data_IF_303503775627
#
_entry.id   IF_303503775627
#
_cell.length_a   1.000
_cell.length_b   1.000
_cell.length_c   1.000
_cell.angle_alpha   90.00
_cell.angle_beta   90.00
_cell.angle_gamma   90.00
#
_symmetry.space_group_name_H-M   'P 1'
#
loop_
_entity.id
_entity.type
_entity.pdbx_description
1 polymer ?
#
# COMPACT_ATOMS: atom_id res chain seq x y z
N UNK A 1 22.36 4.35 0.33
CA UNK A 1 21.02 3.83 0.88
C UNK A 1 21.59 2.52 1.65
N UNK A 2 21.28 2.30 3.09
CA UNK A 2 22.28 1.37 3.92
C UNK A 2 22.53 0.35 3.60
N UNK A 3 23.31 -0.39 3.21
CA UNK A 3 23.39 -2.41 3.12
C UNK A 3 22.49 -2.97 3.44
N UNK A 4 21.41 -2.76 3.89
CA UNK A 4 20.46 -3.69 4.35
C UNK A 4 19.77 -4.04 3.19
N UNK A 5 19.65 -3.90 1.71
CA UNK A 5 19.10 -4.83 0.95
C UNK A 5 20.02 -4.34 -0.73
N UNK A 6 19.75 -5.88 -1.36
CA UNK A 6 20.60 -5.87 -2.32
C UNK A 6 20.69 -4.68 -3.60
N UNK A 7 18.95 -4.28 -3.67
CA UNK A 7 18.52 -3.81 -4.63
C UNK A 7 16.92 -3.37 -3.65
N UNK A 8 16.26 -2.26 -4.34
CA UNK A 8 14.48 -1.85 -3.95
C UNK A 8 14.35 -1.72 -5.00
N UNK A 9 12.68 -2.20 -4.71
CA UNK A 9 12.27 -1.90 -6.16
C UNK A 9 10.78 -1.79 -5.83
N UNK A 10 9.92 0.24 -6.59
CA UNK A 10 8.77 0.07 -6.08
C UNK A 10 7.79 0.14 -7.39
N UNK A 11 7.20 -0.71 -7.50
CA UNK A 11 6.25 -0.93 -8.48
C UNK A 11 4.61 -0.09 -8.69
N UNK A 12 4.37 0.41 -8.97
CA UNK A 12 3.03 1.25 -8.88
C UNK A 12 1.98 1.06 -10.00
N UNK A 13 0.97 -0.17 -9.95
CA UNK A 13 -0.16 0.08 -10.87
C UNK A 13 -0.69 1.91 -10.92
N UNK A 14 -0.71 2.13 -12.27
CA UNK A 14 -0.91 3.68 -12.12
C UNK A 14 -2.22 3.89 -12.92
N UNK A 15 -3.05 4.67 -12.14
CA UNK A 15 -4.70 5.32 -13.07
C UNK A 15 -5.05 6.10 -12.03
N UNK A 16 -5.63 6.88 -12.07
CA UNK A 16 -6.76 8.07 -11.99
C UNK A 16 -6.83 7.81 -10.43
N UNK A 17 -7.32 6.49 -10.04
CA UNK A 17 -7.73 6.15 -8.36
C UNK A 17 -6.11 5.54 -7.86
N UNK A 18 -5.45 5.76 -8.30
CA UNK A 18 -3.97 5.37 -7.44
C UNK A 18 -2.98 6.61 -7.59
N UNK A 19 -3.51 7.30 -8.60
CA UNK A 19 -2.07 8.68 -8.40
C UNK A 19 -1.82 9.41 -7.31
N UNK A 20 -2.37 9.26 -6.24
CA UNK A 20 -2.14 9.98 -4.81
C UNK A 20 -1.15 9.23 -3.94
N UNK A 21 -0.39 7.81 -4.36
CA UNK A 21 0.46 7.28 -4.22
C UNK A 21 1.58 7.64 -4.41
N UNK A 22 1.84 8.52 -6.01
CA UNK A 22 2.57 8.63 -6.75
C UNK A 22 3.74 9.46 -5.34
N UNK A 23 3.29 10.38 -4.36
CA UNK A 23 4.56 10.57 -3.66
C UNK A 23 5.29 9.64 -2.72
N UNK A 24 4.57 8.66 -2.28
CA UNK A 24 5.09 7.30 -2.00
C UNK A 24 6.25 6.85 -3.00
N UNK A 25 6.05 6.89 -4.28
CA UNK A 25 6.93 6.26 -5.32
C UNK A 25 7.90 7.14 -5.45
N UNK A 26 7.93 8.46 -5.36
CA UNK A 26 8.53 9.58 -5.77
C UNK A 26 9.50 9.45 -4.39
N UNK A 27 9.55 8.50 -3.26
CA UNK A 27 10.71 8.35 -1.96
C UNK A 27 11.88 7.43 -3.09
N UNK A 28 11.53 6.44 -4.14
CA UNK A 28 12.24 5.70 -4.87
C UNK A 28 12.93 5.89 -5.72
N UNK A 29 12.90 7.39 -6.27
CA UNK A 29 13.42 7.74 -7.23
C UNK A 29 13.78 7.18 -8.53
N UNK A 30 15.13 6.45 -8.91
CA UNK A 30 15.39 5.72 -10.09
C UNK A 30 15.26 4.40 -10.33
N UNK A 31 14.20 3.73 -8.75
CA UNK A 31 14.19 2.59 -8.62
C UNK A 31 11.68 2.34 -8.54
N UNK A 32 12.09 3.71 -8.51
CA UNK A 32 10.65 3.70 -8.74
C UNK A 32 9.80 3.58 -10.64
N UNK A 33 8.76 1.93 -10.61
CA UNK A 33 8.55 1.77 -12.42
C UNK A 33 7.23 2.13 -11.68
N UNK A 34 6.41 3.04 -12.85
CA UNK A 34 5.46 3.15 -13.13
C UNK A 34 4.83 2.09 -14.49
N UNK A 35 3.78 1.40 -13.92
CA UNK A 35 3.22 0.69 -14.64
C UNK A 35 1.78 0.75 -15.30
N UNK A 36 1.94 1.56 -16.57
CA UNK A 36 0.54 2.34 -17.32
C UNK A 36 -0.53 1.17 -17.54
N UNK A 37 -1.71 1.36 -18.06
CA UNK A 37 -2.31 -0.01 -18.25
C UNK A 37 -2.02 -0.35 -19.90
N UNK A 38 -1.24 -1.17 -20.35
CA UNK A 38 -0.64 -2.13 -21.57
C UNK A 38 -0.31 -2.82 -21.24
N UNK A 39 -0.40 -3.86 -22.01
CA UNK A 39 0.26 -5.20 -22.06
C UNK A 39 2.36 -5.18 -21.62
N UNK A 40 2.72 -4.18 -22.40
CA UNK A 40 3.95 -3.75 -22.63
C UNK A 40 4.36 -3.44 -21.26
N UNK A 41 3.93 -2.51 -20.75
CA UNK A 41 4.43 -2.00 -19.47
C UNK A 41 3.80 -2.89 -18.08
N UNK A 42 2.58 -3.59 -18.16
CA UNK A 42 3.06 -4.87 -16.96
C UNK A 42 4.17 -6.07 -17.43
N UNK A 43 4.40 -6.62 -18.47
CA UNK A 43 5.36 -7.59 -18.81
C UNK A 43 7.08 -7.00 -18.27
N UNK A 44 7.38 -5.38 -18.66
CA UNK A 44 8.83 -4.90 -18.16
C UNK A 44 8.78 -5.17 -16.65
N UNK A 45 7.38 -4.52 -15.72
CA UNK A 45 7.31 -4.58 -14.19
C UNK A 45 7.56 -6.44 -13.97
N UNK A 46 7.02 -7.01 -14.49
CA UNK A 46 7.25 -8.63 -13.76
C UNK A 46 8.52 -8.90 -14.32
N UNK A 47 9.29 -8.55 -15.04
CA UNK A 47 10.11 -8.96 -15.44
C UNK A 47 11.40 -8.39 -14.83
N UNK A 48 10.94 -6.76 -14.64
CA UNK A 48 11.79 -6.36 -13.76
C UNK A 48 12.15 -7.15 -11.70
N UNK A 49 10.87 -7.08 -11.48
CA UNK A 49 11.20 -7.56 -10.40
C UNK A 49 11.02 -9.56 -10.35
N UNK A 50 11.32 -9.97 -11.39
CA UNK A 50 11.63 -11.65 -11.53
C UNK A 50 13.65 -11.71 -11.40
N UNK A 51 13.90 -10.33 -12.08
CA UNK A 51 15.65 -9.84 -11.78
C UNK A 51 16.36 -9.73 -10.61
N UNK A 52 15.38 -9.29 -9.70
CA UNK A 52 15.70 -8.80 -8.55
C UNK A 52 16.47 -9.71 -7.75
N UNK A 53 17.81 -9.41 -7.52
CA UNK A 53 18.19 -10.37 -6.59
C UNK A 53 18.10 -10.97 -5.12
N UNK A 54 18.33 -12.25 -4.64
CA UNK A 54 17.84 -12.57 -3.28
C UNK A 54 17.86 -11.21 -1.94
N UNK A 55 17.30 -10.89 -1.07
CA UNK A 55 17.59 -9.62 -0.14
C UNK A 55 17.08 -9.00 -0.38
N UNK A 56 16.02 -8.56 -1.72
CA UNK A 56 16.10 -7.65 -2.10
C UNK A 56 14.33 -7.18 -1.08
N UNK A 57 14.10 -5.43 -1.24
CA UNK A 57 12.67 -4.67 -0.81
C UNK A 57 12.38 -4.49 -2.26
N UNK A 58 10.76 -4.73 -1.93
CA UNK A 58 9.53 -5.01 -3.09
C UNK A 58 8.48 -4.25 -2.33
N UNK A 59 8.30 -3.13 -3.12
CA UNK A 59 7.02 -1.77 -2.84
C UNK A 59 6.33 -2.38 -3.72
N UNK A 60 4.73 -2.47 -3.61
CA UNK A 60 3.63 -2.99 -5.22
C UNK A 60 2.57 -1.63 -3.95
N UNK A 61 2.37 -0.88 -5.23
CA UNK A 61 1.42 0.36 -4.91
C UNK A 61 0.52 -0.11 -6.10
N UNK A 62 -0.96 -0.05 -5.56
CA UNK A 62 -2.22 0.28 -6.49
C UNK A 62 -3.34 -0.53 -6.16
N UNK A 63 -3.76 -1.36 -7.31
CA UNK A 63 -5.22 -2.21 -6.68
C UNK A 63 -4.71 -3.91 -6.57
N UNK A 64 -5.25 -4.16 -5.23
CA UNK A 64 -5.21 -5.53 -4.80
C UNK A 64 -6.65 -5.87 -4.48
N UNK A 65 -6.86 -7.21 -4.67
CA UNK A 65 -8.13 -7.85 -4.30
C UNK A 65 -7.64 -9.03 -3.18
N UNK A 66 -8.15 -10.02 -2.57
CA UNK A 66 -7.88 -10.96 -2.00
C UNK A 66 -7.12 -12.25 -2.76
N UNK A 67 -7.50 -12.62 -4.18
CA UNK A 67 -7.20 -13.08 -5.14
C UNK A 67 -5.44 -12.66 -6.03
N UNK A 68 -5.01 -11.56 -5.52
CA UNK A 68 -4.12 -10.56 -6.23
C UNK A 68 -3.56 -9.35 -6.25
N UNK A 69 -3.01 -8.91 -6.96
CA UNK A 69 -2.52 -7.40 -7.39
C UNK A 69 -2.77 -7.23 -8.86
N UNK A 70 -3.19 -6.07 -8.89
CA UNK A 70 -3.98 -6.40 -10.68
C UNK A 70 -3.32 -5.14 -11.16
N UNK A 71 -3.32 -5.11 -12.44
CA UNK A 71 -2.53 -4.02 -13.64
C UNK A 71 -3.48 -2.52 -13.48
N UNK A 72 -2.86 -1.96 -13.81
CA UNK A 72 -3.88 -0.29 -14.01
C UNK A 72 -5.06 -0.94 -15.07
N UNK A 73 -6.48 0.21 -14.65
CA UNK A 73 -7.12 0.11 -15.78
C UNK A 73 -7.63 1.38 -16.25
N UNK A 74 -8.07 1.20 -17.75
CA UNK A 74 -8.20 2.37 -18.57
C UNK A 74 -9.43 1.88 -19.49
N UNK A 75 -9.96 2.67 -20.42
CA UNK A 75 -11.12 2.84 -21.12
C UNK A 75 -10.55 1.52 -21.96
N UNK A 76 -9.79 1.45 -22.38
CA UNK A 76 -9.29 0.40 -23.55
C UNK A 76 -8.32 -0.57 -22.66
N UNK A 77 -8.49 -0.79 -21.79
CA UNK A 77 -7.14 -1.83 -21.11
C UNK A 77 -8.03 -2.48 -19.53
N UNK A 78 -8.80 -3.36 -19.35
CA UNK A 78 -9.51 -3.88 -18.66
C UNK A 78 -8.37 -4.15 -17.79
N UNK A 79 -9.11 -4.27 -16.12
CA UNK A 79 -8.57 -5.01 -14.65
C UNK A 79 -8.53 -6.31 -15.10
N UNK A 80 -7.09 -6.54 -15.11
CA UNK A 80 -6.69 -7.77 -14.92
C UNK A 80 -5.33 -8.30 -13.52
N UNK A 81 -5.39 -9.44 -12.99
CA UNK A 81 -4.67 -9.92 -12.47
C UNK A 81 -3.18 -10.11 -12.91
N UNK A 82 -2.59 -9.08 -12.27
CA UNK A 82 -0.98 -8.86 -12.52
C UNK A 82 -0.32 -9.89 -11.64
N UNK A 83 -0.57 -9.77 -10.41
CA UNK A 83 -0.10 -11.43 -9.67
C UNK A 83 -0.54 -12.07 -8.86
N UNK A 84 -1.02 -13.12 -8.97
CA UNK A 84 -1.49 -14.15 -8.38
C UNK A 84 -0.89 -14.92 -7.37
N UNK A 85 -1.52 -15.77 -6.65
CA UNK A 85 -0.01 -16.20 -5.37
C UNK A 85 -0.17 -17.62 -6.20
N UNK A 86 0.31 -17.82 -7.37
CA UNK A 86 1.03 -18.78 -8.10
C UNK A 86 2.83 -17.89 -8.15
N UNK A 87 2.50 -16.53 -9.08
CA UNK A 87 3.27 -15.96 -9.42
C UNK A 87 4.06 -15.10 -8.74
N UNK A 88 3.17 -14.54 -6.75
CA UNK A 88 3.66 -14.35 -6.09
C UNK A 88 4.20 -15.34 -5.17
N UNK A 89 4.33 -16.47 -5.13
CA UNK A 89 5.30 -17.57 -4.62
C UNK A 89 6.59 -17.58 -5.15
N UNK A 90 6.45 -17.17 -6.60
CA UNK A 90 7.93 -16.91 -7.35
C UNK A 90 8.60 -15.84 -7.37
N UNK A 91 7.90 -14.78 -7.12
CA UNK A 91 8.87 -13.60 -7.46
C UNK A 91 9.29 -12.87 -6.39
N UNK A 92 8.41 -13.34 -4.87
CA UNK A 92 8.75 -12.79 -3.40
C UNK A 92 9.39 -13.34 -3.13
N UNK A 93 10.31 -14.46 -3.42
CA UNK A 93 10.93 -15.79 -2.72
C UNK A 93 12.04 -14.95 -2.01
N UNK A 94 12.49 -14.90 -0.96
CA UNK A 94 13.61 -14.73 -0.32
C UNK A 94 13.21 -12.86 -0.34
N UNK A 95 12.74 -11.91 -0.50
CA UNK A 95 12.67 -10.27 0.06
C UNK A 95 11.61 -10.45 0.53
N UNK A 96 11.97 -8.97 1.30
CA UNK A 96 11.10 -8.08 1.78
C UNK A 96 9.98 -7.60 1.50
N UNK A 97 8.58 -7.20 1.23
CA UNK A 97 7.43 -6.84 0.22
C UNK A 97 6.52 -5.92 1.32
N UNK A 98 6.37 -4.63 0.77
CA UNK A 98 5.46 -4.06 1.54
C UNK A 98 4.12 -3.80 0.16
N UNK A 99 2.87 -4.66 0.58
CA UNK A 99 1.67 -4.00 -0.43
C UNK A 99 1.06 -2.66 -0.14
N UNK A 100 0.92 -1.60 -0.41
CA UNK A 100 -0.10 -0.51 -0.06
C UNK A 100 -1.23 -0.70 -1.57
N UNK A 101 -1.78 -1.82 -1.14
CA UNK A 101 -2.81 -2.48 -1.75
C UNK A 101 -4.10 -2.75 -0.99
N UNK A 102 -5.37 -2.55 -1.48
CA UNK A 102 -6.67 -2.88 -0.69
C UNK A 102 -7.00 -4.73 -1.05
N UNK A 103 -7.20 -5.35 0.17
CA UNK A 103 -7.72 -6.34 0.25
C UNK A 103 -5.92 -7.43 0.06
N UNK A 104 -4.84 -6.93 0.60
CA UNK A 104 -3.85 -7.52 -0.06
C UNK A 104 -3.08 -8.13 1.58
N UNK A 105 -3.30 -7.30 2.34
CA UNK A 105 -3.53 -8.25 3.72
C UNK A 105 -4.32 -9.95 4.01
N UNK A 106 -5.42 -9.92 3.03
CA UNK A 106 -6.02 -11.24 2.52
C UNK A 106 -5.17 -12.26 1.47
N UNK A 107 -4.27 -11.68 0.56
CA UNK A 107 -3.95 -11.86 -0.63
C UNK A 107 -2.69 -12.74 0.53
N UNK A 108 -1.42 -12.10 0.96
CA UNK A 108 -1.00 -12.56 1.60
C UNK A 108 -1.20 -14.06 2.46
N UNK A 109 -2.17 -14.09 2.78
CA UNK A 109 -2.28 -15.28 3.25
C UNK A 109 -2.56 -16.48 2.22
N UNK A 110 -1.94 -16.57 1.28
CA UNK A 110 -1.76 -17.50 0.02
C UNK A 110 -0.01 -17.20 -0.53
N UNK A 111 0.63 -16.41 0.16
CA UNK A 111 2.14 -16.44 -0.26
C UNK A 111 2.55 -17.01 1.03
N UNK A 112 3.52 -17.92 0.94
CA UNK A 112 4.73 -19.06 1.85
C UNK A 112 6.51 -18.93 1.34
N UNK A 113 6.30 -17.80 0.32
CA UNK A 113 8.47 -18.04 0.01
C UNK A 113 8.72 -16.49 0.32
N UNK A 114 8.54 -15.63 1.20
CA UNK A 114 8.74 -14.30 1.61
C UNK A 114 9.32 -14.40 2.28
N UNK A 115 10.52 -13.79 2.93
CA UNK A 115 11.32 -13.04 3.97
C UNK A 115 10.41 -12.82 5.48
N UNK A 116 9.89 -11.29 4.72
CA UNK A 116 8.91 -10.56 5.39
C UNK A 116 8.21 -9.93 4.33
N UNK A 117 6.56 -9.83 4.95
CA UNK A 117 5.07 -9.26 3.98
C UNK A 117 4.45 -8.28 5.05
N UNK A 118 4.29 -7.19 4.81
CA UNK A 118 3.11 -6.17 5.07
C UNK A 118 2.09 -6.26 4.01
N UNK A 119 0.51 -6.41 4.30
CA UNK A 119 -0.27 -6.13 3.30
C UNK A 119 -1.50 -5.35 4.07
N UNK A 120 -2.53 -4.89 3.57
CA UNK A 120 -3.55 -4.24 4.38
C UNK A 120 -4.93 -4.17 3.55
N UNK A 121 -5.68 -4.22 4.75
CA UNK A 121 -7.28 -4.74 4.72
C UNK A 121 -7.92 -3.61 3.72
N UNK A 122 -9.19 -3.34 3.72
CA UNK A 122 -9.81 -2.36 3.20
C UNK A 122 -9.40 -0.84 2.83
N UNK A 123 -8.75 -0.52 1.82
CA UNK A 123 -8.45 1.00 1.69
C UNK A 123 -9.71 1.98 1.17
N UNK A 124 -10.25 2.47 1.77
CA UNK A 124 -11.70 3.28 1.16
C UNK A 124 -11.13 4.41 0.87
N UNK A 125 -10.43 4.43 -0.63
CA UNK A 125 -9.42 5.75 -0.86
C UNK A 125 -10.45 7.00 -1.76
N UNK A 126 -11.49 6.47 -1.34
CA UNK A 126 -12.17 7.51 -2.53
C UNK A 126 -13.82 7.54 -1.93
N UNK A 127 -14.55 8.70 -1.75
CA UNK A 127 -15.89 9.07 -1.11
C UNK A 127 -16.80 7.92 -1.75
N UNK A 128 -16.68 7.79 -3.52
CA UNK A 128 -17.42 6.64 -3.93
C UNK A 128 -17.06 5.03 -3.20
N UNK A 129 -16.19 4.64 -2.37
CA UNK A 129 -15.70 3.56 -2.14
C UNK A 129 -16.70 3.50 -0.43
N UNK A 130 -16.32 4.59 0.43
CA UNK A 130 -17.01 5.28 1.10
C UNK A 130 -18.58 4.66 1.28
N UNK A 131 -19.30 5.34 0.12
CA UNK A 131 -20.92 5.01 -0.31
C UNK A 131 -20.99 4.00 -0.18
N UNK A 132 -20.10 2.77 -0.91
CA UNK A 132 -20.48 1.61 -1.47
C UNK A 132 -20.58 0.82 0.17
N UNK A 133 -19.52 0.98 0.24
CA UNK A 133 -19.57 0.20 2.02
C UNK A 133 -20.35 0.49 3.09
N UNK A 134 -20.97 1.74 3.07
CA UNK A 134 -21.98 2.32 3.53
C UNK A 134 -23.41 1.55 2.70
N UNK A 135 -23.89 1.49 1.85
CA UNK A 135 -24.37 1.04 1.36
C UNK A 135 -24.77 -0.95 2.08
N UNK A 136 -23.59 -1.28 2.04
CA UNK A 136 -23.30 -2.92 2.47
C UNK A 136 -23.55 -2.82 4.11
N UNK A 137 -23.06 -2.12 4.36
CA UNK A 137 -23.07 -2.34 6.50
C UNK A 137 -24.09 -1.03 6.90
N UNK A 138 -24.63 -0.65 5.88
CA UNK A 138 -25.31 1.00 6.80
C UNK A 138 -24.93 1.67 7.67
N UNK A 139 -23.81 1.57 7.56
CA UNK A 139 -22.91 2.80 8.37
C UNK A 139 -22.46 4.25 7.64
N UNK A 140 -23.07 5.30 7.63
CA UNK A 140 -22.48 6.55 7.04
C UNK A 140 -21.66 7.50 7.62
N UNK A 141 -20.95 7.49 6.88
CA UNK A 141 -19.92 8.43 7.70
C UNK A 141 -20.00 9.42 6.62
N UNK A 142 -20.11 11.01 7.70
CA UNK A 142 -20.34 12.05 7.48
C UNK A 142 -18.60 12.36 6.68
N UNK A 143 -18.20 12.42 5.50
CA UNK A 143 -16.98 12.82 5.16
C UNK A 143 -17.19 13.37 3.61
N UNK A 144 -16.08 14.48 3.60
CA UNK A 144 -15.89 14.95 2.08
C UNK A 144 -14.80 14.39 1.30
N UNK A 145 -14.91 14.77 0.55
CA UNK A 145 -13.66 14.65 -0.52
C UNK A 145 -12.50 15.32 -0.07
N UNK A 146 -12.66 16.33 0.79
CA UNK A 146 -11.10 16.65 1.34
C UNK A 146 -10.78 15.80 2.30
N UNK A 147 -11.63 15.54 3.01
CA UNK A 147 -11.82 14.68 4.52
C UNK A 147 -11.37 13.13 3.92
N UNK A 148 -11.68 12.33 2.74
CA UNK A 148 -11.12 11.51 1.57
C UNK A 148 -9.24 11.70 1.36
N UNK A 149 -9.42 12.72 0.75
CA UNK A 149 -7.84 13.29 0.06
C UNK A 149 -6.95 13.39 1.61
N UNK A 150 -7.64 14.24 2.81
CA UNK A 150 -6.74 14.18 3.82
C UNK A 150 -6.50 12.94 4.86
N UNK A 151 -7.52 11.94 4.80
CA UNK A 151 -7.22 10.54 5.12
C UNK A 151 -6.19 9.69 4.48
N UNK A 152 -6.30 9.73 2.79
CA UNK A 152 -5.02 9.60 2.02
C UNK A 152 -4.06 9.85 2.44
N UNK A 153 -3.68 11.28 2.30
CA UNK A 153 -1.99 11.82 2.91
C UNK A 153 -1.63 11.27 3.69
N UNK A 154 -2.30 11.22 4.81
CA UNK A 154 -2.25 10.71 6.51
C UNK A 154 -1.38 9.59 6.40
N UNK A 155 -1.96 8.60 5.62
CA UNK A 155 -1.90 7.37 5.78
C UNK A 155 -0.35 6.93 4.89
N UNK A 156 -0.43 7.63 3.75
CA UNK A 156 0.90 7.50 2.88
C UNK A 156 1.86 8.21 3.72
N UNK A 157 1.90 9.17 4.39
CA UNK A 157 3.19 9.60 5.09
C UNK A 157 3.45 9.33 6.11
N UNK A 158 2.70 8.51 7.11
CA UNK A 158 3.36 7.26 7.98
C UNK A 158 4.05 6.14 7.27
N UNK A 159 3.46 5.74 5.87
CA UNK A 159 4.17 4.75 5.46
C UNK A 159 5.53 5.18 4.94
N UNK A 160 5.91 7.01 3.86
CA UNK A 160 6.73 7.09 4.06
C UNK A 160 7.50 7.41 5.04
N UNK A 161 7.28 7.99 6.13
CA UNK A 161 7.96 8.44 7.41
C UNK A 161 9.02 7.02 8.09
N UNK A 162 8.11 5.76 7.99
CA UNK A 162 8.37 4.45 8.28
C UNK A 162 9.45 3.84 7.58
N UNK A 163 9.11 3.87 5.89
CA UNK A 163 10.42 3.34 4.99
C UNK A 163 10.91 4.27 5.15
N UNK A 164 11.90 6.06 5.18
CA UNK A 164 12.63 6.36 5.71
C UNK A 164 13.75 6.04 6.27
N UNK A 165 13.33 5.62 7.46
CA UNK A 165 13.92 4.80 8.07
C UNK A 165 14.76 3.67 7.84
N UNK A 166 13.89 2.68 7.52
CA UNK A 166 14.28 1.48 7.02
C UNK A 166 15.36 1.99 5.64
N UNK A 167 15.10 2.71 4.40
CA UNK A 167 16.16 3.23 3.75
C UNK A 167 17.69 4.00 4.13
N UNK A 168 17.27 3.99 5.15
CA UNK A 168 18.39 4.67 5.98
C UNK A 168 18.96 3.77 6.76
N UNK A 169 18.83 2.73 6.94
CA UNK A 169 19.18 1.65 7.85
C UNK A 169 18.92 1.86 9.28
N UNK A 170 17.77 2.32 9.89
CA UNK A 170 17.68 2.73 11.62
C UNK A 170 16.79 1.99 11.97
N UNK A 171 16.39 1.28 11.44
CA UNK A 171 15.32 0.14 11.87
C UNK A 171 15.38 -1.11 10.73
N UNK A 172 15.03 -1.94 10.67
CA UNK A 172 14.48 -3.57 9.67
C UNK A 172 13.27 -3.88 9.86
N UNK A 173 12.81 -4.29 8.47
CA UNK A 173 11.68 -4.52 7.94
C UNK A 173 10.84 -4.90 8.97
N UNK A 174 10.99 -5.76 9.91
CA UNK A 174 9.79 -6.49 11.05
C UNK A 174 9.62 -5.85 11.88
N UNK A 175 10.05 -4.38 12.23
CA UNK A 175 9.42 -3.34 12.78
C UNK A 175 9.00 -2.29 11.84
N UNK A 176 8.58 -2.17 10.96
CA UNK A 176 8.38 -1.28 10.06
C UNK A 176 6.27 -1.12 10.38
N UNK A 177 5.96 -2.38 11.05
CA UNK A 177 4.44 -2.02 11.04
C UNK A 177 4.18 -1.42 12.75
N UNK A 178 4.86 -1.45 13.19
CA UNK A 178 5.22 -0.23 14.12
C UNK A 178 5.50 1.14 14.11
N UNK A 179 5.87 1.67 13.36
CA UNK A 179 6.80 2.42 12.74
C UNK A 179 5.24 3.29 12.11
N UNK A 180 4.95 2.49 11.29
CA UNK A 180 3.71 3.06 10.58
C UNK A 180 2.25 3.39 11.71
N UNK A 181 2.37 2.39 12.30
CA UNK A 181 1.35 2.57 13.48
C UNK A 181 1.70 3.89 14.26
N UNK A 182 2.78 4.05 14.74
CA UNK A 182 3.37 5.15 15.46
C UNK A 182 2.91 6.48 15.03
N UNK A 183 3.21 6.74 13.66
CA UNK A 183 3.00 8.11 12.43
C UNK A 183 1.61 8.23 12.39
N UNK A 184 0.69 6.98 12.65
CA UNK A 184 -0.69 7.14 12.33
C UNK A 184 -1.13 7.73 13.59
N UNK A 185 -1.08 7.02 14.85
CA UNK A 185 -1.11 7.19 16.23
C UNK A 185 -1.08 8.78 16.76
N UNK A 186 -0.07 9.03 16.17
CA UNK A 186 0.60 10.62 16.05
C UNK A 186 -0.53 11.61 15.59
N UNK A 187 -0.86 11.04 14.14
CA UNK A 187 -1.87 11.55 13.71
C UNK A 187 -3.36 11.52 14.07
N UNK A 188 -3.69 10.39 14.17
CA UNK A 188 -4.88 10.53 14.59
C UNK A 188 -4.91 10.93 15.90
N UNK A 189 -3.39 11.52 17.37
CA UNK A 189 -4.37 11.89 18.38
C UNK A 189 -3.95 14.07 18.33
N UNK A 190 -3.70 14.12 16.91
CA UNK A 190 -3.51 15.36 16.26
C UNK A 190 -4.66 15.99 15.94
N UNK A 191 -5.51 15.17 15.30
CA UNK A 191 -6.95 15.40 14.63
C UNK A 191 -8.05 15.50 15.81
N UNK A 192 -8.18 14.65 16.80
CA UNK A 192 -9.18 13.96 17.92
C UNK A 192 -9.02 15.72 18.78
N UNK A 193 -8.11 16.39 18.91
CA UNK A 193 -7.35 17.91 19.60
C UNK A 193 -7.96 18.68 18.67
N UNK A 194 -8.15 18.60 17.68
CA UNK A 194 -9.28 20.02 17.14
C UNK A 194 -10.73 19.59 17.06
N UNK A 195 -10.77 20.20 18.27
CA UNK A 195 -12.32 20.38 18.51
C UNK A 195 -13.36 21.46 17.58
N UNK A 196 -12.68 21.88 16.74
CA UNK A 196 -13.07 22.75 15.06
C UNK A 196 -14.02 22.08 14.38
N UNK A 197 -13.05 20.75 14.35
CA UNK A 197 -12.95 20.17 12.88
C UNK A 197 -14.13 19.20 13.39
N UNK A 198 -15.39 19.49 12.69
CA UNK A 198 -16.35 18.65 13.02
C UNK A 198 -16.59 17.00 12.55
N UNK A 199 -16.10 17.21 11.67
CA UNK A 199 -15.76 15.14 11.16
C UNK A 199 -14.64 14.56 11.82
N UNK A 200 -13.97 15.32 13.09
CA UNK A 200 -12.54 14.67 13.53
C UNK A 200 -12.66 13.52 14.07
N UNK A 201 -13.79 12.82 14.52
CA UNK A 201 -14.33 11.45 15.12
C UNK A 201 -14.06 10.67 13.49
N UNK A 202 -15.03 10.40 12.77
CA UNK A 202 -14.92 10.04 11.64
C UNK A 202 -13.72 9.72 10.84
N UNK A 203 -13.17 10.59 10.82
CA UNK A 203 -11.63 10.91 10.12
C UNK A 203 -10.30 9.64 10.88
N UNK A 204 -10.43 10.28 12.25
CA UNK A 204 -9.81 9.56 13.40
C UNK A 204 -10.53 8.19 13.07
N UNK A 205 -11.62 7.55 13.17
CA UNK A 205 -12.19 6.24 12.89
C UNK A 205 -11.51 5.73 11.47
N UNK A 206 -11.08 6.38 10.32
CA UNK A 206 -11.20 5.29 9.50
C UNK A 206 -9.79 5.73 9.45
N UNK A 207 -9.15 6.21 9.91
CA UNK A 207 -7.18 5.69 10.27
C UNK A 207 -7.10 4.78 11.13
N UNK A 208 -7.89 4.61 12.36
CA UNK A 208 -7.96 3.75 13.35
C UNK A 208 -8.16 2.77 12.64
N UNK A 209 -9.00 2.46 11.74
CA UNK A 209 -9.40 1.33 10.76
C UNK A 209 -7.87 0.66 9.48
N UNK A 210 -7.20 1.58 9.16
CA UNK A 210 -6.87 1.38 8.31
C UNK A 210 -5.40 0.80 9.18
N UNK A 211 -5.06 0.81 10.22
CA UNK A 211 -4.13 0.85 10.99
C UNK A 211 -4.07 -0.81 11.84
N UNK A 212 -5.46 -1.46 11.93
CA UNK A 212 -5.57 -2.12 12.31
C UNK A 212 -5.82 -3.53 11.22
N UNK A 213 -5.88 -2.83 10.28
CA UNK A 213 -6.31 -3.61 8.79
C UNK A 213 -5.09 -3.83 8.43
N UNK A 214 -4.18 -3.48 9.12
CA UNK A 214 -2.39 -3.98 8.49
C UNK A 214 -1.87 -5.57 8.84
N UNK A 215 -1.43 -5.99 8.65
CA UNK A 215 -1.13 -7.53 8.72
C UNK A 215 0.00 -7.29 8.36
N UNK A 216 1.07 -8.29 8.96
CA UNK A 216 2.61 -8.45 8.70
C UNK A 216 2.57 -10.25 8.95
N UNK A 217 3.27 -10.29 7.75
CA UNK A 217 3.87 -12.26 7.88
C UNK A 217 5.62 -11.83 8.14
N UNK A 218 6.35 -13.26 8.92
CA UNK A 218 7.66 -13.51 8.65
C UNK A 218 7.56 -14.81 8.30
N UNK A 219 8.34 -15.26 7.43
CA UNK A 219 8.92 -16.88 7.17
C UNK A 219 10.15 -16.86 7.29
#
# INVERSE_FOLDING_TARGET
MGDLYSEVCCIHSLDESTNFLSSLGALFRDNYVKVDPSIESVNTALDTLRSLAPNSLIVFLGHGQSAGLYAPESIDFQKSIMINADLGNRIFTSHDVLMLSCKSGDFIRYLNTFRNIIGFGNIPSSLGEIHNEAETTGVFRNLSNEDVNHYNSIYVNAIINALKLLLVGKVTFDVIPKWISFFLNKEINSILREKDRPNRIELSKLLFEFRNEMVYKRR
#
